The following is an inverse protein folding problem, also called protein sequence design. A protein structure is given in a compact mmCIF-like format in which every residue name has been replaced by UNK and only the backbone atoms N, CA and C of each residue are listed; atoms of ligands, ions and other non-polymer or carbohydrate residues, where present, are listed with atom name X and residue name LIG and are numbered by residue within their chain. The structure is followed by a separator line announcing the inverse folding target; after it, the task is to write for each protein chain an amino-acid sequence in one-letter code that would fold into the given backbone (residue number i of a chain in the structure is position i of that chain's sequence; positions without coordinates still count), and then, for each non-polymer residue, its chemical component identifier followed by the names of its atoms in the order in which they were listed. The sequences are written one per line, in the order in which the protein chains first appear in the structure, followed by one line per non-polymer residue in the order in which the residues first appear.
data_IF_859004418319
#
_entry.id   IF_859004418319
#
_cell.length_a   1.000
_cell.length_b   1.000
_cell.length_c   1.000
_cell.angle_alpha   90.00
_cell.angle_beta   90.00
_cell.angle_gamma   90.00
#
_symmetry.space_group_name_H-M   'P 1'
#
loop_
_entity.id
_entity.type
_entity.pdbx_description
1 polymer ?
#
# COMPACT_ATOMS: atom_id res chain seq x y z
N UNK A 1 -4.37 25.12 11.24
CA UNK A 1 -3.26 23.94 11.59
C UNK A 1 -4.13 22.78 12.13
N UNK A 2 -3.93 21.63 11.33
CA UNK A 2 -4.95 20.14 12.14
C UNK A 2 -3.85 20.10 12.73
N UNK A 3 -4.58 20.25 14.45
CA UNK A 3 -3.68 19.65 15.55
C UNK A 3 -3.39 18.10 15.79
N UNK A 4 -4.93 17.71 15.30
CA UNK A 4 -4.64 16.11 15.88
C UNK A 4 -6.05 15.23 14.67
N UNK A 5 -5.70 14.98 14.04
CA UNK A 5 -6.80 13.73 13.65
C UNK A 5 -7.02 12.46 14.62
N UNK A 6 -7.71 11.75 14.43
CA UNK A 6 -8.38 10.58 14.84
C UNK A 6 -7.07 9.32 13.63
N UNK A 7 -6.73 8.01 14.50
CA UNK A 7 -6.06 7.44 14.03
C UNK A 7 -6.80 7.23 13.14
N UNK A 8 -6.12 6.73 11.65
CA UNK A 8 -7.00 6.18 10.45
C UNK A 8 -6.86 4.65 10.51
N UNK A 9 -8.21 3.92 10.38
CA UNK A 9 -7.97 2.52 10.00
C UNK A 9 -7.72 2.39 8.96
N UNK A 10 -7.88 2.97 7.65
CA UNK A 10 -7.64 2.83 6.88
C UNK A 10 -6.83 3.76 5.35
N UNK A 11 -5.79 3.40 4.90
CA UNK A 11 -5.07 3.86 3.99
C UNK A 11 -5.31 3.74 2.61
N UNK A 12 -5.95 4.54 1.48
CA UNK A 12 -5.52 4.55 0.29
C UNK A 12 -4.30 4.84 -0.21
N UNK A 13 -3.42 4.27 -1.02
CA UNK A 13 -2.38 4.67 -1.54
C UNK A 13 -2.58 4.46 -3.06
N UNK A 14 -2.49 5.98 -4.17
CA UNK A 14 -2.82 6.18 -5.76
C UNK A 14 -0.89 5.77 -6.07
N UNK A 15 -1.06 4.28 -6.44
CA UNK A 15 0.45 3.99 -7.05
C UNK A 15 0.87 4.78 -8.26
N UNK A 16 0.48 5.29 -9.00
CA UNK A 16 0.77 6.24 -10.26
C UNK A 16 1.65 6.38 -10.67
N UNK A 17 3.30 5.75 -9.86
CA UNK A 17 4.21 6.55 -10.20
C UNK A 17 5.72 5.34 -9.57
N UNK A 18 6.55 6.23 -9.47
CA UNK A 18 7.45 4.53 -9.19
C UNK A 18 7.81 3.86 -8.47
N UNK A 19 8.85 2.95 -8.46
CA UNK A 19 9.37 1.95 -7.02
C UNK A 19 9.17 3.01 -5.91
N UNK A 20 10.17 4.24 -6.06
CA UNK A 20 10.84 4.70 -4.84
C UNK A 20 9.26 5.54 -4.72
N UNK A 21 8.61 5.97 -5.22
CA UNK A 21 7.29 7.07 -4.45
C UNK A 21 7.10 6.03 -3.96
N UNK A 22 6.41 5.16 -4.48
CA UNK A 22 5.39 3.98 -3.79
C UNK A 22 5.90 2.82 -2.46
N UNK A 23 7.04 2.93 -2.58
CA UNK A 23 7.54 2.77 -1.22
C UNK A 23 7.67 3.46 -0.22
N UNK A 24 7.90 4.97 -0.53
CA UNK A 24 7.74 5.73 0.03
C UNK A 24 6.53 6.01 0.68
N UNK A 25 5.37 5.86 0.22
CA UNK A 25 4.05 5.96 0.39
C UNK A 25 3.48 5.25 1.75
N UNK A 26 3.66 3.63 1.20
CA UNK A 26 3.45 3.15 1.94
C UNK A 26 4.40 2.80 3.47
N UNK A 27 5.31 3.29 3.47
CA UNK A 27 6.05 3.40 4.65
C UNK A 27 5.08 4.45 5.48
N UNK A 28 4.85 5.62 5.25
CA UNK A 28 4.63 6.68 5.40
C UNK A 28 3.12 6.43 6.28
N UNK A 29 2.65 6.02 5.60
CA UNK A 29 1.19 4.86 5.99
C UNK A 29 1.12 2.97 6.73
N UNK A 30 2.36 3.35 7.09
CA UNK A 30 2.82 1.63 7.91
C UNK A 30 2.03 1.46 9.37
N UNK A 31 1.85 2.83 10.14
CA UNK A 31 0.90 3.01 11.53
C UNK A 31 -0.72 2.39 11.12
N UNK A 32 -0.72 2.32 10.04
CA UNK A 32 -2.40 2.01 9.63
C UNK A 32 -2.99 0.61 9.30
N UNK A 33 -4.36 0.17 9.88
CA UNK A 33 -4.27 -1.62 10.28
C UNK A 33 -4.40 -2.27 8.58
N UNK A 34 -4.85 -1.23 7.76
CA UNK A 34 -5.23 -1.89 6.26
C UNK A 34 -4.72 -1.06 5.15
N UNK A 35 -4.30 -1.18 4.54
CA UNK A 35 -3.47 -0.60 3.09
C UNK A 35 -4.26 -1.10 1.71
N UNK A 36 -5.17 0.08 1.04
CA UNK A 36 -4.87 -0.61 -0.36
C UNK A 36 -4.27 0.43 -1.13
N UNK A 37 -3.09 -0.56 -1.84
CA UNK A 37 -2.32 0.01 -2.83
C UNK A 37 -3.14 -0.22 -4.29
N UNK A 38 -2.93 1.07 -4.81
CA UNK A 38 -3.66 0.63 -6.44
C UNK A 38 -2.46 1.00 -6.87
N UNK A 39 -2.91 0.53 -8.72
CA UNK A 39 -1.68 0.67 -9.84
C UNK A 39 -0.76 -0.71 -9.56
N UNK A 40 -1.14 -1.75 -9.19
CA UNK A 40 -0.58 -3.02 -9.03
C UNK A 40 -0.16 -3.68 -10.53
N UNK A 41 -1.02 -2.83 -11.41
CA UNK A 41 -0.72 -3.16 -12.78
C UNK A 41 0.60 -2.48 -13.39
N UNK A 42 1.18 -1.74 -12.60
CA UNK A 42 2.42 -0.92 -13.10
C UNK A 42 3.47 -1.83 -12.02
N UNK A 43 4.47 -2.65 -12.76
CA UNK A 43 5.44 -3.67 -11.98
C UNK A 43 6.65 -2.94 -10.93
N UNK A 44 6.63 -1.06 -10.98
CA UNK A 44 7.49 -0.99 -10.16
C UNK A 44 6.72 -0.58 -9.04
N UNK A 45 5.08 -0.66 -9.00
CA UNK A 45 4.36 -0.84 -7.49
C UNK A 45 4.09 -1.39 -7.33
N UNK A 46 3.92 -3.11 -8.17
CA UNK A 46 4.00 -3.97 -7.39
C UNK A 46 4.91 -4.96 -6.49
N UNK A 47 6.24 -4.00 -7.21
CA UNK A 47 7.35 -4.29 -6.74
C UNK A 47 7.55 -3.70 -5.77
N UNK A 48 7.34 -2.74 -5.54
CA UNK A 48 7.47 -1.99 -4.33
C UNK A 48 6.58 -2.48 -3.27
N UNK A 49 5.32 -3.09 -3.58
CA UNK A 49 4.09 -3.43 -2.16
C UNK A 49 4.82 -4.90 -1.61
N UNK A 50 5.34 -5.74 -3.29
CA UNK A 50 5.95 -6.78 -2.44
C UNK A 50 7.26 -6.63 -1.30
N UNK A 51 8.05 -5.47 -2.30
CA UNK A 51 9.39 -5.34 -0.70
C UNK A 51 8.65 -4.66 0.48
N UNK A 52 7.53 -3.83 0.54
CA UNK A 52 7.20 -2.94 1.68
C UNK A 52 6.26 -4.64 2.81
N UNK A 53 5.91 -5.45 2.27
CA UNK A 53 5.29 -6.75 2.93
C UNK A 53 6.40 -7.59 3.41
N UNK A 54 7.64 -7.55 2.92
CA UNK A 54 8.98 -8.40 3.12
C UNK A 54 9.46 -7.79 4.60
N UNK A 55 9.54 -6.43 4.36
CA UNK A 55 9.98 -5.51 5.44
C UNK A 55 8.87 -5.93 6.92
N UNK A 56 7.92 -5.27 6.52
CA UNK A 56 6.99 -5.36 7.53
C UNK A 56 6.52 -6.70 8.15
N UNK A 57 6.30 -7.53 7.65
CA UNK A 57 5.55 -9.09 7.59
C UNK A 57 4.08 -8.83 6.86
N UNK A 58 3.54 -7.72 6.50
CA UNK A 58 2.17 -7.78 6.20
C UNK A 58 1.93 -8.89 5.07
N UNK A 59 0.61 -9.09 5.13
CA UNK A 59 0.15 -10.24 3.83
C UNK A 59 -0.61 -8.92 2.78
N UNK A 60 -0.12 -9.18 1.42
CA UNK A 60 -0.17 -8.69 0.34
C UNK A 60 -1.63 -9.75 -0.07
N UNK A 61 -2.92 -9.10 -0.23
CA UNK A 61 -3.98 -10.06 -1.41
C UNK A 61 -4.16 -9.02 -2.50
N UNK A 62 -3.82 -9.92 -3.71
CA UNK A 62 -3.86 -9.32 -5.26
C UNK A 62 -5.19 -9.13 -5.63
N UNK A 63 -5.95 -8.38 -6.16
CA UNK A 63 -7.50 -8.27 -7.19
C UNK A 63 -6.96 -8.01 -8.71
N UNK A 64 -7.32 -8.53 -9.39
CA UNK A 64 -7.20 -8.39 -10.95
C UNK A 64 -8.35 -8.45 -11.45
N UNK A 65 -8.75 -7.08 -11.91
CA UNK A 65 -10.02 -7.53 -12.70
C UNK A 65 -9.89 -7.20 -14.39
N UNK A 66 -8.87 -7.11 -14.84
CA UNK A 66 -8.90 -7.71 -15.89
C UNK A 66 -8.69 -6.12 -16.60
N UNK A 67 -9.04 -5.05 -15.74
CA UNK A 67 -8.02 -3.60 -16.74
C UNK A 67 -7.39 -3.02 -15.24
N UNK A 68 -7.83 -3.07 -13.86
CA UNK A 68 -6.37 -2.85 -13.33
C UNK A 68 -6.82 -3.62 -12.17
N UNK A 69 -5.64 -3.73 -11.40
CA UNK A 69 -4.69 -4.38 -10.41
C UNK A 69 -4.33 -3.65 -8.90
N UNK A 70 -5.22 -4.28 -8.23
CA UNK A 70 -4.56 -3.54 -6.61
C UNK A 70 -4.04 -4.71 -5.52
N UNK A 71 -3.50 -4.11 -4.20
CA UNK A 71 -3.46 -4.95 -3.64
C UNK A 71 -4.00 -4.47 -2.39
N UNK A 72 -4.47 -5.27 -0.97
CA UNK A 72 -5.15 -5.12 0.19
C UNK A 72 -4.09 -5.85 1.09
N UNK A 73 -3.27 -4.66 2.05
CA UNK A 73 -2.14 -5.24 2.90
C UNK A 73 -2.82 -5.00 4.73
N UNK A 74 -2.75 -6.23 4.62
CA UNK A 74 -3.01 -6.12 6.37
C UNK A 74 -1.62 -6.62 7.02
N UNK A 75 -1.85 -5.99 8.36
CA UNK A 75 -0.90 -6.29 9.22
C UNK A 75 -0.98 -7.73 10.03
N UNK A 76 0.11 -8.25 9.74
CA UNK A 76 0.50 -9.49 10.40
C UNK A 76 -0.50 -9.80 11.61
N UNK A 77 -1.13 -10.75 12.25
CA UNK A 77 -1.67 -11.10 13.42
C UNK A 77 -0.59 -12.28 14.42
#
# INVERSE_FOLDING_TARGET
AVRSLPAADFAHVDGDHSYAGALADLRLVDHVPVILADDCCNPEVHQAVEQFCRETGRVAEFYDDGLRRAAVLEAAR
#
